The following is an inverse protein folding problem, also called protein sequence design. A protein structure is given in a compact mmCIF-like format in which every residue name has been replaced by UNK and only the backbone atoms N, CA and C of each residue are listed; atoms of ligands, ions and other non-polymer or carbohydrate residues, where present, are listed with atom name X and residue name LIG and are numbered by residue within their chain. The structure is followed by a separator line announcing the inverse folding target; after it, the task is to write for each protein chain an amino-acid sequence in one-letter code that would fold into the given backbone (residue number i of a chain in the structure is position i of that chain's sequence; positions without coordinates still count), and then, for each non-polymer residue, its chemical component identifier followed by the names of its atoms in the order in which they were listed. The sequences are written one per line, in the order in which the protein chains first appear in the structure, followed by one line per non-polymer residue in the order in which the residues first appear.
data_IF_517443040942
#
_entry.id   IF_517443040942
#
_cell.length_a   1.000
_cell.length_b   1.000
_cell.length_c   1.000
_cell.angle_alpha   90.00
_cell.angle_beta   90.00
_cell.angle_gamma   90.00
#
_symmetry.space_group_name_H-M   'P 1'
#
loop_
_entity.id
_entity.type
_entity.pdbx_description
1 polymer ?
#
# COMPACT_ATOMS: atom_id res chain seq x y z
N UNK A 1 -9.73 9.91 14.27
CA UNK A 1 -8.58 8.69 14.57
C UNK A 1 -8.48 8.24 13.66
N UNK A 2 -6.35 8.24 13.68
CA UNK A 2 -6.29 7.09 12.48
C UNK A 2 -6.38 5.51 13.02
N UNK A 3 -6.80 4.42 12.18
CA UNK A 3 -6.95 3.35 12.36
C UNK A 3 -5.93 2.85 12.35
N UNK A 4 -5.71 1.32 12.59
CA UNK A 4 -4.46 0.42 13.15
C UNK A 4 -3.30 0.02 11.50
N UNK A 5 -1.98 0.62 12.10
CA UNK A 5 -1.08 0.61 10.90
C UNK A 5 -1.05 -0.66 10.51
N UNK A 6 -0.62 -0.57 9.07
CA UNK A 6 -0.38 -1.98 8.57
C UNK A 6 0.75 -2.17 7.54
N UNK A 7 1.43 -2.64 7.62
CA UNK A 7 2.87 -2.93 7.02
C UNK A 7 2.15 -3.43 5.63
N UNK A 8 2.71 -3.25 4.30
CA UNK A 8 2.63 -3.42 2.97
C UNK A 8 3.51 -3.63 2.05
N UNK A 9 4.17 -4.75 2.27
CA UNK A 9 5.64 -4.92 1.28
C UNK A 9 5.01 -5.16 -0.12
N UNK A 10 5.42 -4.82 -0.94
CA UNK A 10 5.45 -4.83 -2.67
C UNK A 10 4.27 -3.82 -2.80
N UNK A 11 3.94 -2.95 -1.69
CA UNK A 11 3.00 -1.76 -2.07
C UNK A 11 2.83 -1.24 -3.40
N UNK A 12 4.26 -0.91 -4.23
CA UNK A 12 3.95 -0.15 -5.13
C UNK A 12 4.12 -1.55 -6.63
N UNK A 13 3.52 -2.19 -6.54
CA UNK A 13 3.34 -3.24 -7.55
C UNK A 13 1.48 -2.99 -7.65
N UNK A 14 1.02 -3.74 -8.53
CA UNK A 14 -0.77 -3.83 -8.90
C UNK A 14 -1.52 -4.71 -7.77
N UNK A 15 -0.96 -5.05 -7.09
CA UNK A 15 -1.38 -5.97 -6.23
C UNK A 15 -1.55 -4.91 -4.88
N UNK A 16 -0.37 -4.18 -4.40
CA UNK A 16 -0.03 -3.72 -3.54
C UNK A 16 -0.85 -3.13 -3.21
N UNK A 17 -0.96 -1.66 -4.35
CA UNK A 17 -1.11 -0.46 -5.09
C UNK A 17 -2.77 -0.58 -4.12
N UNK A 18 -3.27 -1.56 -4.69
CA UNK A 18 -5.09 -1.55 -4.52
C UNK A 18 -5.10 -2.36 -3.53
N UNK A 19 -4.53 -3.21 -2.49
CA UNK A 19 -4.65 -3.42 -1.04
C UNK A 19 -4.81 -2.39 -0.62
N UNK A 20 -3.63 -0.93 -0.58
CA UNK A 20 -3.77 -0.25 0.38
C UNK A 20 -4.44 0.93 0.22
N UNK A 21 -5.13 0.66 -1.33
CA UNK A 21 -6.64 1.70 -1.05
C UNK A 21 -7.63 1.15 -1.01
N UNK A 22 -8.11 -0.57 -0.54
CA UNK A 22 -9.13 -0.96 0.14
C UNK A 22 -8.68 -0.81 1.64
N UNK A 23 -7.69 -0.89 2.29
CA UNK A 23 -7.14 -0.50 3.42
C UNK A 23 -7.41 0.67 4.24
N UNK A 24 -6.91 1.89 3.53
CA UNK A 24 -7.29 2.92 3.20
C UNK A 24 -8.66 3.24 3.71
N UNK A 25 -9.35 2.85 2.76
CA UNK A 25 -11.01 2.90 2.63
C UNK A 25 -11.72 1.97 3.50
N UNK A 26 -11.30 1.43 4.28
CA UNK A 26 -11.70 0.94 5.73
C UNK A 26 -11.25 1.52 6.84
N UNK A 27 -10.55 2.54 6.79
CA UNK A 27 -9.74 3.14 8.02
C UNK A 27 -8.43 3.13 8.41
N UNK A 28 -7.89 2.06 7.91
CA UNK A 28 -6.89 1.48 8.49
C UNK A 28 -5.39 2.53 8.02
N UNK A 29 -4.42 2.80 8.73
CA UNK A 29 -2.99 3.43 7.62
C UNK A 29 -2.16 2.43 6.99
N UNK A 30 -2.24 2.20 6.06
CA UNK A 30 -1.19 1.34 5.39
C UNK A 30 0.04 2.16 5.16
N UNK A 31 1.75 1.46 5.53
CA UNK A 31 2.70 2.19 5.18
C UNK A 31 3.08 1.05 4.06
N UNK A 32 3.92 1.61 3.06
CA UNK A 32 4.86 1.22 2.27
C UNK A 32 5.57 0.34 2.34
N UNK A 33 6.45 -0.99 2.58
CA UNK A 33 7.81 -0.88 2.08
C UNK A 33 7.73 -1.84 1.00
N UNK A 34 9.10 -0.93 -0.62
CA UNK A 34 8.76 -1.63 -1.74
C UNK A 34 10.26 -1.45 -2.45
N UNK A 35 10.81 -1.97 -3.06
CA UNK A 35 12.22 -1.70 -3.61
C UNK A 35 12.01 -1.28 -5.01
N UNK A 36 10.54 -1.36 -5.98
CA UNK A 36 10.67 -0.79 -6.86
C UNK A 36 10.78 -1.71 -7.92
N UNK A 37 11.24 -2.93 -7.96
CA UNK A 37 12.14 -4.13 -8.26
C UNK A 37 11.23 -4.49 -9.45
N UNK A 38 9.71 -4.38 -9.24
CA UNK A 38 8.40 -4.08 -10.51
C UNK A 38 7.58 -3.22 -10.53
N UNK A 39 7.54 -2.35 -9.99
CA UNK A 39 6.60 -1.15 -9.60
C UNK A 39 6.93 0.13 -10.12
N UNK A 40 5.94 0.04 -11.67
CA UNK A 40 5.81 1.17 -12.18
C UNK A 40 5.57 2.63 -11.17
N UNK A 41 7.48 3.60 -11.64
CA UNK A 41 7.43 4.48 -11.04
C UNK A 41 6.64 5.65 -11.73
N UNK A 42 5.91 5.46 -12.89
CA UNK A 42 5.10 6.89 -13.87
C UNK A 42 3.54 6.77 -13.42
N UNK A 43 2.95 6.21 -12.46
CA UNK A 43 1.64 6.23 -12.51
C UNK A 43 0.95 7.24 -11.19
#
# INVERSE_FOLDING_TARGET
MAGETVLVVGGAGYIGSHTCLDLANKGYKPVVFDNFSNGHREF
#
